data_IF_997913337655
#
_entry.id   IF_997913337655
#
_cell.length_a   1.000
_cell.length_b   1.000
_cell.length_c   1.000
_cell.angle_alpha   90.00
_cell.angle_beta   90.00
_cell.angle_gamma   90.00
#
_symmetry.space_group_name_H-M   'P 1'
#
loop_
_entity.id
_entity.type
_entity.pdbx_description
1 polymer ?
#
# COMPACT_ATOMS: atom_id res chain seq x y z
N UNK A 1 32.79 -14.91 39.84
CA UNK A 1 31.37 -14.95 40.11
C UNK A 1 30.72 -13.98 38.77
N UNK A 2 29.96 -14.46 37.93
CA UNK A 2 29.07 -13.55 37.38
C UNK A 2 29.20 -12.82 36.31
N UNK A 3 29.10 -13.34 35.06
CA UNK A 3 29.15 -12.69 33.67
C UNK A 3 27.92 -11.84 33.34
N UNK A 4 28.25 -10.64 33.06
CA UNK A 4 27.22 -9.48 32.04
C UNK A 4 27.58 -9.56 30.93
N UNK A 5 26.87 -10.46 29.61
CA UNK A 5 27.03 -9.76 28.08
C UNK A 5 25.78 -9.36 27.89
N UNK A 6 25.80 -7.99 27.88
CA UNK A 6 24.40 -7.54 27.07
C UNK A 6 24.05 -7.92 25.80
N UNK A 7 22.70 -8.49 25.71
CA UNK A 7 21.60 -8.43 24.97
C UNK A 7 21.41 -7.11 24.51
N UNK A 8 22.08 -7.16 22.90
CA UNK A 8 21.46 -6.37 22.46
C UNK A 8 20.89 -6.96 20.59
N UNK A 9 19.87 -7.65 20.93
CA UNK A 9 19.08 -8.48 19.81
C UNK A 9 17.73 -7.68 19.97
N UNK A 10 17.37 -6.16 20.09
CA UNK A 10 16.31 -5.37 19.87
C UNK A 10 15.50 -4.87 18.14
N UNK A 11 16.60 -5.10 17.04
CA UNK A 11 16.42 -4.11 15.95
C UNK A 11 16.13 -4.80 14.86
N UNK A 12 16.64 -6.22 14.64
CA UNK A 12 16.88 -7.15 13.52
C UNK A 12 15.47 -7.96 13.16
N UNK A 13 14.37 -7.93 14.39
CA UNK A 13 13.44 -8.70 14.26
C UNK A 13 12.58 -7.96 14.00
N UNK A 14 12.11 -6.92 14.46
CA UNK A 14 11.55 -5.71 13.76
C UNK A 14 11.71 -4.91 12.58
N UNK A 15 12.51 -5.26 11.72
CA UNK A 15 13.11 -4.74 10.34
C UNK A 15 12.65 -5.64 9.58
N UNK A 16 12.65 -7.22 9.94
CA UNK A 16 12.27 -8.20 8.90
C UNK A 16 11.26 -8.59 9.23
N UNK A 17 9.64 -7.98 10.19
CA UNK A 17 8.68 -7.89 10.17
C UNK A 17 7.91 -6.71 9.62
N UNK A 18 8.59 -5.56 9.18
CA UNK A 18 8.53 -4.49 8.56
C UNK A 18 8.53 -4.67 7.02
N UNK A 19 9.85 -5.33 6.95
CA UNK A 19 10.05 -5.64 5.01
C UNK A 19 8.49 -6.64 4.97
N UNK A 20 8.42 -7.87 5.32
CA UNK A 20 7.65 -8.50 5.26
C UNK A 20 6.33 -8.27 5.30
N UNK A 21 5.88 -7.22 6.02
CA UNK A 21 4.49 -6.40 5.79
C UNK A 21 4.50 -5.69 4.50
N UNK A 22 5.36 -4.84 4.20
CA UNK A 22 5.63 -3.73 3.18
C UNK A 22 5.43 -5.05 1.91
N UNK A 23 6.57 -6.09 2.02
CA UNK A 23 6.61 -7.16 0.69
C UNK A 23 4.59 -7.92 0.34
N UNK A 24 4.14 -7.78 1.46
CA UNK A 24 2.58 -8.68 1.60
C UNK A 24 1.96 -8.05 1.30
N UNK A 25 2.22 -5.99 1.20
CA UNK A 25 1.22 -5.10 0.82
C UNK A 25 1.47 -4.89 -0.59
N UNK A 26 2.73 -5.22 -1.53
CA UNK A 26 2.89 -5.10 -2.27
C UNK A 26 2.72 -5.86 -3.55
N UNK A 27 2.51 -7.14 -2.50
CA UNK A 27 2.30 -8.42 -3.40
C UNK A 27 0.89 -7.90 -3.67
N UNK A 28 0.09 -7.95 -2.35
CA UNK A 28 -1.63 -7.34 -2.54
C UNK A 28 -2.18 -6.93 -3.34
N UNK A 29 -1.58 -5.89 -3.60
CA UNK A 29 -1.50 -4.62 -5.06
C UNK A 29 -1.21 -4.93 -6.17
N UNK A 30 -0.50 -5.54 -6.57
CA UNK A 30 -0.24 -5.49 -7.48
C UNK A 30 -1.09 -6.79 -8.09
N UNK A 31 -1.41 -7.86 -7.35
CA UNK A 31 -2.34 -8.88 -7.88
C UNK A 31 -3.40 -8.55 -8.25
N UNK A 32 -4.09 -7.45 -7.29
CA UNK A 32 -5.70 -7.03 -7.63
C UNK A 32 -5.61 -5.77 -8.58
N UNK A 33 -4.59 -4.64 -8.95
CA UNK A 33 -4.24 -4.76 -10.16
C UNK A 33 -4.43 -5.16 -11.61
N UNK A 34 -3.88 -6.60 -11.79
CA UNK A 34 -3.75 -7.98 -12.36
C UNK A 34 -5.03 -8.24 -12.40
N UNK A 35 -6.35 -7.98 -11.70
CA UNK A 35 -7.23 -8.54 -11.73
C UNK A 35 -8.38 -7.22 -12.56
N UNK A 36 -7.44 -5.96 -12.72
CA UNK A 36 -8.05 -5.05 -13.54
C UNK A 36 -8.07 -5.54 -15.08
N UNK A 37 -7.05 -6.09 -15.16
CA UNK A 37 -6.63 -6.26 -16.83
C UNK A 37 -7.66 -7.35 -17.40
N UNK A 38 -8.57 -7.59 -16.59
CA UNK A 38 -9.34 -8.89 -17.11
C UNK A 38 -10.99 -8.76 -16.62
N UNK A 39 -11.67 -8.67 -17.65
CA UNK A 39 -13.34 -7.69 -17.59
C UNK A 39 -13.46 -8.91 -16.42
N UNK A 40 -13.95 -10.65 -16.67
CA UNK A 40 -14.67 -11.31 -15.76
C UNK A 40 -14.10 -11.22 -14.47
N UNK A 41 -12.56 -10.50 -13.69
CA UNK A 41 -12.03 -10.43 -12.86
C UNK A 41 -12.22 -8.84 -12.29
N UNK A 42 -12.52 -7.81 -13.24
CA UNK A 42 -12.55 -6.33 -12.84
C UNK A 42 -13.35 -5.93 -11.17
N UNK A 43 -13.81 -6.42 -11.32
CA UNK A 43 -15.11 -5.69 -9.79
C UNK A 43 -14.39 -6.45 -8.64
N UNK A 44 -13.59 -7.60 -9.19
CA UNK A 44 -12.63 -8.39 -7.92
C UNK A 44 -12.00 -7.16 -7.50
N UNK A 45 -10.94 -7.59 -8.54
CA UNK A 45 -9.72 -5.99 -8.58
C UNK A 45 -9.76 -5.03 -7.66
N UNK A 46 -11.03 -4.34 -8.33
CA UNK A 46 -11.55 -3.09 -7.50
C UNK A 46 -11.83 -3.30 -5.90
N UNK A 47 -13.01 -4.40 -5.32
CA UNK A 47 -13.08 -4.24 -4.43
C UNK A 47 -12.29 -4.39 -3.61
N UNK A 48 -10.86 -5.58 -3.84
CA UNK A 48 -9.73 -6.02 -3.39
C UNK A 48 -9.00 -4.41 -2.74
N UNK A 49 -8.95 -3.72 -4.28
CA UNK A 49 -7.63 -2.69 -3.61
C UNK A 49 -8.47 -1.29 -2.54
N UNK A 50 -10.30 -1.16 -2.81
CA UNK A 50 -11.11 -0.25 -2.24
C UNK A 50 -10.62 -1.01 -0.93
N UNK A 51 -10.70 -2.12 -0.51
CA UNK A 51 -10.77 -2.87 1.07
C UNK A 51 -8.81 -2.81 1.31
N UNK A 52 -8.32 -2.77 0.48
CA UNK A 52 -7.07 -2.17 0.65
C UNK A 52 -6.63 -0.95 1.59
N UNK A 53 -7.19 -0.12 1.03
CA UNK A 53 -7.26 1.57 1.12
C UNK A 53 -7.73 1.45 2.54
N UNK A 54 -8.87 0.98 2.08
CA UNK A 54 -9.68 1.18 4.03
C UNK A 54 -8.70 1.17 4.81
N UNK A 55 -7.85 -0.17 4.73
CA UNK A 55 -6.92 -0.72 5.97
C UNK A 55 -5.70 -0.35 5.71
N UNK A 56 -5.29 0.62 4.99
CA UNK A 56 -4.02 1.01 4.81
C UNK A 56 -3.55 2.06 6.00
N UNK A 57 -2.12 1.49 6.56
CA UNK A 57 -1.45 1.76 7.68
C UNK A 57 -0.74 3.41 6.86
N UNK A 58 0.10 4.47 7.57
CA UNK A 58 0.51 5.47 7.19
C UNK A 58 1.58 5.10 6.24
N UNK A 59 2.77 4.04 6.72
CA UNK A 59 3.52 3.70 5.91
C UNK A 59 3.07 3.05 4.51
N UNK A 60 2.16 2.71 4.65
CA UNK A 60 1.93 1.65 3.44
C UNK A 60 0.81 2.67 2.11
N UNK A 61 1.11 3.75 2.43
CA UNK A 61 0.44 4.70 1.78
C UNK A 61 1.17 4.77 0.45
N UNK A 62 2.12 5.23 1.18
CA UNK A 62 3.48 5.59 -0.05
C UNK A 62 3.77 4.18 -1.31
N UNK A 63 3.49 2.89 -0.53
CA UNK A 63 3.93 1.70 -1.22
C UNK A 63 2.33 1.58 -2.44
N UNK A 64 1.21 1.59 -1.77
CA UNK A 64 -0.02 1.74 -2.42
C UNK A 64 0.45 2.89 -3.76
N UNK A 65 0.51 3.69 -3.51
CA UNK A 65 0.75 5.14 -4.73
C UNK A 65 1.66 4.57 -5.77
N UNK A 66 3.07 4.33 -5.24
CA UNK A 66 3.60 3.90 -6.18
C UNK A 66 3.32 2.52 -7.25
N UNK A 67 2.39 1.63 -6.18
CA UNK A 67 2.27 0.40 -7.10
C UNK A 67 1.46 0.96 -8.52
N UNK A 68 0.33 1.62 -7.70
CA UNK A 68 -0.45 2.26 -8.82
C UNK A 68 0.10 3.10 -9.62
N UNK A 69 0.73 4.11 -9.62
CA UNK A 69 1.76 4.77 -10.57
C UNK A 69 2.88 4.30 -11.52
N UNK A 70 3.56 2.77 -11.05
CA UNK A 70 4.29 2.04 -11.72
C UNK A 70 3.71 1.04 -12.77
N UNK A 71 2.18 1.27 -12.61
CA UNK A 71 1.45 0.00 -13.84
C UNK A 71 1.61 0.58 -15.23
N UNK A 72 2.37 -0.16 -15.87
CA UNK A 72 2.16 0.35 -17.18
C UNK A 72 1.36 0.64 -18.23
N UNK A 73 1.26 1.60 -18.65
CA UNK A 73 0.91 2.24 -19.12
C UNK A 73 -0.30 1.76 -20.85
N UNK A 74 0.72 0.63 -21.38
CA UNK A 74 0.27 -0.41 -22.38
C UNK A 74 -0.67 -0.96 -22.53
N UNK A 75 -1.18 -1.65 -20.77
CA UNK A 75 -2.39 -2.65 -21.33
C UNK A 75 -3.57 -1.81 -20.40
N UNK A 76 -4.27 -1.37 -21.57
CA UNK A 76 -6.12 -1.10 -20.80
C UNK A 76 -6.13 0.05 -20.57
N UNK A 77 -6.90 1.16 -20.88
CA UNK A 77 -6.90 2.32 -20.61
C UNK A 77 -8.39 2.31 -19.13
N UNK A 78 -8.71 1.10 -18.84
CA UNK A 78 -9.64 0.65 -17.63
C UNK A 78 -8.82 0.62 -16.78
N UNK A 79 -7.16 -0.54 -16.55
CA UNK A 79 -6.87 -0.04 -15.37
C UNK A 79 -6.35 1.21 -14.80
N UNK A 80 -5.81 2.28 -16.04
CA UNK A 80 -5.65 3.76 -15.80
C UNK A 80 -6.71 4.36 -14.88
N UNK A 81 -7.92 4.59 -15.59
CA UNK A 81 -8.90 5.15 -15.22
C UNK A 81 -9.34 4.52 -13.57
N UNK A 82 -8.68 3.27 -13.57
CA UNK A 82 -9.40 2.90 -12.09
C UNK A 82 -8.26 3.84 -11.14
N UNK A 83 -7.08 3.52 -11.61
CA UNK A 83 -5.91 3.78 -10.13
C UNK A 83 -5.98 5.53 -10.54
N UNK A 84 -6.61 6.68 -11.15
CA UNK A 84 -6.54 7.76 -11.37
C UNK A 84 -7.86 7.67 -10.24
N UNK A 85 -8.89 7.00 -9.75
CA UNK A 85 -10.55 6.77 -9.23
C UNK A 85 -9.99 6.54 -7.98
N UNK A 86 -8.68 5.39 -7.72
CA UNK A 86 -8.26 5.22 -6.54
C UNK A 86 -7.32 6.05 -6.04
N UNK A 87 -6.47 6.86 -6.91
CA UNK A 87 -5.77 7.94 -5.91
C UNK A 87 -6.61 9.11 -5.76
N UNK A 88 -8.05 9.23 -6.06
CA UNK A 88 -8.97 10.32 -5.44
C UNK A 88 -9.58 9.88 -4.45
N UNK A 89 -9.91 8.07 -4.05
CA UNK A 89 -9.97 7.69 -2.71
C UNK A 89 -9.15 7.22 -1.77
N UNK A 90 -7.87 7.32 -2.05
CA UNK A 90 -6.82 7.50 -1.17
C UNK A 90 -6.69 9.06 -0.61
N UNK A 91 -7.21 10.34 -1.39
CA UNK A 91 -6.78 11.37 -1.17
C UNK A 91 -8.02 11.82 0.00
N UNK A 92 -9.21 10.93 0.04
CA UNK A 92 -10.11 11.39 1.01
C UNK A 92 -10.11 11.07 2.21
N UNK A 93 -9.87 9.33 1.80
CA UNK A 93 -9.82 8.39 2.91
C UNK A 93 -8.49 8.65 4.21
N UNK A 94 -7.79 9.45 3.61
CA UNK A 94 -6.24 9.98 4.40
C UNK A 94 -6.60 11.21 4.17
N UNK A 95 -7.41 12.18 4.31
CA UNK A 95 -7.54 13.41 4.21
C UNK A 95 -6.54 14.11 5.54
N UNK A 96 -7.27 13.40 6.40
CA UNK A 96 -6.45 13.74 8.08
C UNK A 96 -5.14 13.69 8.12
N UNK A 97 -4.63 13.21 7.02
CA UNK A 97 -3.13 12.85 7.22
C UNK A 97 -2.69 14.03 6.50
N UNK A 98 -3.44 15.20 5.42
CA UNK A 98 -3.16 16.17 4.54
C UNK A 98 -3.48 17.11 5.55
N UNK A 99 -4.71 16.95 6.50
CA UNK A 99 -5.00 18.16 7.38
C UNK A 99 -4.05 17.91 8.51
N UNK A 100 -3.12 16.77 9.39
CA UNK A 100 -2.74 17.09 9.58
C UNK A 100 -0.95 17.90 9.49
N UNK A 101 -0.71 17.33 7.95
CA UNK A 101 0.12 18.44 7.55
C UNK A 101 0.04 19.94 7.84
N UNK A 102 -0.96 20.15 7.06
CA UNK A 102 -1.63 21.78 6.98
C UNK A 102 -1.55 22.18 8.47
N UNK A 103 -2.35 21.86 9.59
CA UNK A 103 -1.98 22.37 10.58
C UNK A 103 -0.52 22.64 11.37
N UNK A 104 0.48 22.03 10.42
CA UNK A 104 1.65 21.95 11.17
C UNK A 104 2.33 23.43 10.38
N UNK A 105 2.04 23.74 9.80
CA UNK A 105 2.66 25.32 8.89
C UNK A 105 1.76 26.23 9.08
#
# INVERSE_FOLDING_TARGET
MKTHVSMLKGKATSRVGNQQAVFELKQRVVLALNKLADRDTYQLGVEELEKTIECLTPDGFALFLSCILDTDSEKKSAVRKECIRLMGTLATFHEVLLDLILERW
#
